data_IF_807799913946
#
_entry.id   IF_807799913946
#
_cell.length_a   1.000
_cell.length_b   1.000
_cell.length_c   1.000
_cell.angle_alpha   90.00
_cell.angle_beta   90.00
_cell.angle_gamma   90.00
#
_symmetry.space_group_name_H-M   'P 1'
#
loop_
_entity.id
_entity.type
_entity.pdbx_description
1 polymer ?
#
# COMPACT_ATOMS: atom_id res chain seq x y z
N UNK A 1 -58.35 -0.23 0.89
CA UNK A 1 -58.68 -0.04 2.53
C UNK A 1 -57.24 -1.40 2.90
N UNK A 2 -56.77 -0.52 4.03
CA UNK A 2 -56.80 0.26 4.55
C UNK A 2 -55.33 0.43 5.17
N UNK A 3 -54.73 2.36 5.07
CA UNK A 3 -53.68 2.91 5.47
C UNK A 3 -53.72 2.29 6.94
N UNK A 4 -52.29 2.15 7.80
CA UNK A 4 -51.83 2.34 9.08
C UNK A 4 -51.15 3.51 9.08
N UNK A 5 -51.96 4.37 9.70
CA UNK A 5 -50.87 5.52 10.56
C UNK A 5 -50.71 5.56 12.07
N UNK A 6 -49.94 6.28 12.22
CA UNK A 6 -49.47 6.45 13.56
C UNK A 6 -48.51 6.02 14.44
N UNK A 7 -47.46 6.38 14.77
CA UNK A 7 -46.73 7.47 15.31
C UNK A 7 -45.34 7.76 15.49
N UNK A 8 -45.09 8.96 15.43
CA UNK A 8 -43.76 9.14 15.94
C UNK A 8 -43.24 9.84 17.34
N UNK A 9 -42.50 9.88 18.31
CA UNK A 9 -42.90 10.01 18.94
C UNK A 9 -41.84 11.68 19.32
N UNK A 10 -42.08 12.57 20.41
CA UNK A 10 -42.25 14.02 20.06
C UNK A 10 -40.51 14.61 20.33
N UNK A 11 -40.15 15.47 19.76
CA UNK A 11 -38.85 15.79 20.16
C UNK A 11 -38.59 16.96 20.88
N UNK A 12 -37.65 16.75 22.18
CA UNK A 12 -37.43 17.75 23.54
C UNK A 12 -36.87 19.24 22.94
N UNK A 13 -37.51 20.25 23.86
CA UNK A 13 -37.08 21.59 23.48
C UNK A 13 -35.78 22.27 24.12
N UNK A 14 -35.16 23.31 23.03
CA UNK A 14 -33.97 23.48 22.94
C UNK A 14 -33.86 24.35 24.35
N UNK A 15 -33.33 24.99 25.64
CA UNK A 15 -32.95 25.96 26.09
C UNK A 15 -31.80 26.66 25.61
N UNK A 16 -32.17 27.75 24.92
CA UNK A 16 -31.30 29.26 24.85
C UNK A 16 -31.47 29.60 26.00
N UNK A 17 -30.49 30.10 26.81
CA UNK A 17 -30.18 31.52 27.81
C UNK A 17 -28.98 32.05 27.97
N UNK A 18 -28.65 32.71 27.12
CA UNK A 18 -27.73 34.01 27.82
C UNK A 18 -26.41 34.07 28.61
N UNK A 19 -25.28 34.72 28.21
CA UNK A 19 -25.40 36.53 27.74
C UNK A 19 -23.87 36.59 27.26
N UNK A 20 -24.06 37.66 26.19
CA UNK A 20 -22.69 38.47 25.72
C UNK A 20 -21.54 38.80 26.15
N UNK A 21 -21.04 38.65 25.44
CA UNK A 21 -19.55 39.77 25.73
C UNK A 21 -19.53 41.03 25.95
N UNK A 22 -18.72 41.49 26.87
CA UNK A 22 -17.89 43.04 26.51
C UNK A 22 -16.27 43.41 26.67
N UNK A 23 -16.03 43.94 25.49
CA UNK A 23 -14.91 45.02 25.67
C UNK A 23 -13.51 44.97 26.18
N UNK A 24 -12.88 45.10 25.24
CA UNK A 24 -10.93 45.52 24.96
C UNK A 24 -10.96 46.45 26.44
N UNK A 25 -9.84 46.12 27.19
CA UNK A 25 -8.77 46.66 27.69
C UNK A 25 -7.32 46.22 27.39
N UNK A 26 -5.75 47.25 27.23
CA UNK A 26 -4.71 46.64 27.03
C UNK A 26 -4.01 46.01 27.52
N UNK A 27 -2.61 45.36 27.42
CA UNK A 27 -1.24 45.29 27.68
C UNK A 27 -0.92 43.65 28.30
N UNK A 28 -0.07 43.09 27.76
CA UNK A 28 1.24 43.62 27.98
C UNK A 28 1.87 42.80 26.50
N UNK A 29 2.84 43.33 25.72
CA UNK A 29 3.76 42.39 25.06
C UNK A 29 4.92 41.32 26.02
N UNK A 30 4.33 40.37 25.31
CA UNK A 30 4.73 39.03 25.66
C UNK A 30 5.55 38.60 24.36
N UNK A 31 6.66 38.78 23.97
CA UNK A 31 7.27 38.05 22.73
C UNK A 31 7.18 36.61 22.73
N UNK A 32 6.08 36.21 21.89
CA UNK A 32 6.04 35.40 21.52
C UNK A 32 6.17 34.84 20.32
N UNK A 33 7.29 33.83 19.78
CA UNK A 33 7.94 33.01 18.92
C UNK A 33 7.01 31.52 19.13
N UNK A 34 6.15 31.88 18.24
CA UNK A 34 5.52 30.40 17.64
C UNK A 34 5.98 29.24 17.56
N UNK A 35 6.37 28.09 18.53
CA UNK A 35 7.10 27.16 17.97
C UNK A 35 6.47 26.51 16.65
N UNK A 36 7.29 26.48 16.11
CA UNK A 36 6.56 25.64 14.78
C UNK A 36 5.46 24.37 15.07
N UNK A 37 4.57 23.72 15.37
CA UNK A 37 3.88 22.38 15.17
C UNK A 37 4.10 21.78 13.98
N UNK A 38 5.04 20.87 14.41
CA UNK A 38 5.21 19.84 12.67
C UNK A 38 4.15 19.45 12.54
N UNK A 39 4.04 19.33 11.04
CA UNK A 39 2.76 18.70 10.44
C UNK A 39 2.70 17.12 10.54
N UNK A 40 1.77 16.70 10.39
CA UNK A 40 2.25 14.86 10.99
C UNK A 40 2.48 14.34 9.61
N UNK A 41 2.03 14.87 8.36
CA UNK A 41 3.00 14.23 7.01
C UNK A 41 4.08 15.06 6.99
N UNK A 42 5.05 14.58 6.93
CA UNK A 42 6.06 14.62 6.77
C UNK A 42 7.12 14.97 5.28
N UNK A 43 6.04 14.47 4.15
CA UNK A 43 6.34 14.74 2.69
C UNK A 43 6.40 16.24 2.42
N UNK A 44 5.43 16.95 3.25
CA UNK A 44 5.00 18.14 3.14
C UNK A 44 5.76 19.23 3.75
N UNK A 45 7.11 18.69 4.11
CA UNK A 45 7.80 19.58 5.07
C UNK A 45 8.84 20.38 4.37
N UNK A 46 9.00 21.55 4.45
CA UNK A 46 10.13 22.20 3.45
C UNK A 46 11.44 22.23 4.66
N UNK A 47 12.14 22.87 3.96
CA UNK A 47 13.91 22.86 4.67
C UNK A 47 13.92 22.96 6.40
N UNK A 48 13.25 23.96 6.68
CA UNK A 48 12.93 24.43 8.10
C UNK A 48 12.46 23.58 8.93
N UNK A 49 11.10 22.75 8.23
CA UNK A 49 10.64 22.23 9.31
C UNK A 49 11.40 20.92 9.49
N UNK A 50 12.24 20.70 8.51
CA UNK A 50 13.05 19.01 8.42
C UNK A 50 14.20 19.54 9.43
N UNK A 51 14.97 20.89 9.71
CA UNK A 51 15.41 21.77 10.42
C UNK A 51 15.24 21.60 12.04
N UNK A 52 13.71 21.97 12.26
CA UNK A 52 13.20 22.13 13.49
C UNK A 52 12.71 20.39 14.17
N UNK A 53 12.17 19.57 13.09
CA UNK A 53 12.78 17.84 13.51
C UNK A 53 13.66 17.63 14.12
N UNK A 54 14.72 17.62 13.10
CA UNK A 54 16.28 17.01 13.53
C UNK A 54 17.07 17.59 14.93
N UNK A 55 16.60 19.12 15.52
CA UNK A 55 16.97 19.28 16.61
C UNK A 55 16.07 18.98 17.56
N UNK A 56 14.64 18.35 17.84
CA UNK A 56 14.00 17.99 18.69
C UNK A 56 14.61 16.23 18.69
N UNK A 57 15.49 15.77 17.46
CA UNK A 57 15.71 14.77 17.73
C UNK A 57 17.55 14.88 18.52
N UNK A 58 17.89 16.22 18.57
CA UNK A 58 19.20 16.34 19.29
C UNK A 58 20.54 16.42 18.17
N UNK A 59 19.96 16.54 17.29
CA UNK A 59 20.47 17.07 15.64
C UNK A 59 21.04 18.46 15.51
N UNK A 60 21.77 19.20 16.30
CA UNK A 60 21.74 20.75 16.81
C UNK A 60 23.15 20.93 15.80
N UNK A 61 24.22 20.09 14.99
CA UNK A 61 25.14 20.34 14.64
C UNK A 61 25.18 21.59 13.43
N UNK A 62 25.86 22.44 13.70
CA UNK A 62 24.97 23.69 12.27
C UNK A 62 25.68 23.50 11.08
N UNK A 63 26.56 22.66 10.77
CA UNK A 63 26.59 22.46 9.48
C UNK A 63 25.84 21.72 9.05
N UNK A 64 25.34 20.72 9.86
CA UNK A 64 24.03 19.69 9.31
C UNK A 64 23.40 20.77 8.93
N UNK A 65 22.70 21.44 9.78
CA UNK A 65 21.52 22.57 9.54
C UNK A 65 21.64 23.36 8.07
N UNK A 66 22.95 24.12 8.34
CA UNK A 66 22.88 24.56 7.33
C UNK A 66 23.27 24.28 6.03
N UNK A 67 23.27 23.25 5.57
CA UNK A 67 23.47 22.41 4.59
C UNK A 67 22.01 21.80 4.10
N UNK A 68 21.30 21.36 5.40
CA UNK A 68 20.30 21.23 4.94
C UNK A 68 19.00 22.00 4.37
N UNK A 69 19.55 23.13 4.71
CA UNK A 69 18.72 24.58 4.01
C UNK A 69 19.68 24.91 2.38
N UNK A 70 20.22 24.68 2.26
CA UNK A 70 21.38 25.25 1.30
C UNK A 70 21.25 24.05 -0.13
N UNK A 71 21.40 22.99 0.90
CA UNK A 71 20.22 21.90 -0.64
C UNK A 71 18.99 21.68 -0.63
N UNK A 72 18.54 22.78 0.27
CA UNK A 72 17.02 22.49 -0.06
C UNK A 72 16.18 21.09 0.48
N UNK A 73 16.70 20.63 1.28
CA UNK A 73 16.56 19.23 1.86
C UNK A 73 14.98 19.06 2.44
N UNK A 74 13.44 18.85 1.51
CA UNK A 74 12.75 18.97 1.88
C UNK A 74 12.16 17.25 3.25
N UNK A 75 11.24 17.39 3.77
CA UNK A 75 10.64 15.75 4.57
C UNK A 75 10.64 14.66 3.46
N UNK A 76 10.62 15.11 1.96
CA UNK A 76 9.71 13.89 1.22
C UNK A 76 11.48 13.44 0.89
N UNK A 77 12.61 14.11 0.97
CA UNK A 77 13.71 13.55 0.76
C UNK A 77 14.85 12.83 1.82
N UNK A 78 14.30 13.11 3.06
CA UNK A 78 14.69 12.41 4.61
C UNK A 78 15.26 10.88 4.35
N UNK A 79 13.73 10.05 3.71
CA UNK A 79 14.24 8.64 3.38
C UNK A 79 15.17 8.28 2.75
N UNK A 80 15.16 8.81 1.46
CA UNK A 80 16.36 8.66 0.30
C UNK A 80 17.81 8.90 0.98
N UNK A 81 18.05 9.61 2.74
CA UNK A 81 19.17 9.98 2.56
C UNK A 81 20.11 8.59 3.44
N UNK A 82 21.07 8.16 2.82
CA UNK A 82 22.28 7.36 3.20
C UNK A 82 23.13 7.70 4.18
N UNK A 83 24.07 6.83 4.72
CA UNK A 83 25.12 6.98 5.52
C UNK A 83 26.10 8.17 4.66
N UNK A 84 26.38 7.45 3.47
CA UNK A 84 27.34 8.53 2.40
C UNK A 84 26.61 10.09 2.44
N UNK A 85 25.43 10.24 2.19
CA UNK A 85 24.73 11.70 2.35
C UNK A 85 25.12 12.11 3.60
N UNK A 86 24.63 11.94 4.68
CA UNK A 86 25.11 12.30 5.56
C UNK A 86 26.34 12.57 6.09
N UNK A 87 27.37 12.15 5.70
CA UNK A 87 28.80 12.98 5.12
C UNK A 87 29.25 13.50 4.77
N UNK A 88 28.45 13.82 3.68
CA UNK A 88 28.30 15.08 2.86
C UNK A 88 27.79 15.94 3.27
N UNK A 89 26.89 16.08 4.22
CA UNK A 89 25.85 17.28 5.11
C UNK A 89 26.36 17.60 6.11
N UNK A 90 27.99 16.92 6.34
CA UNK A 90 28.64 17.83 7.22
C UNK A 90 28.76 16.79 8.80
N UNK A 91 28.20 15.41 8.51
CA UNK A 91 27.83 14.68 9.82
C UNK A 91 29.12 13.47 10.03
N UNK A 92 30.48 13.80 10.57
CA UNK A 92 31.14 13.35 10.30
C UNK A 92 31.55 11.88 11.59
N UNK A 93 31.32 11.74 12.39
CA UNK A 93 30.71 11.18 13.15
C UNK A 93 30.07 9.66 12.73
N UNK A 94 30.41 8.37 12.18
CA UNK A 94 30.01 7.49 12.05
C UNK A 94 28.57 6.99 12.84
N UNK A 95 29.24 7.55 14.42
CA UNK A 95 27.59 7.16 15.52
C UNK A 95 26.66 7.65 15.68
N UNK A 96 26.78 8.76 14.88
CA UNK A 96 26.11 9.93 14.45
C UNK A 96 25.17 9.73 13.50
N UNK A 97 25.86 9.67 12.48
CA UNK A 97 25.20 9.18 11.02
C UNK A 97 24.18 8.31 11.39
N UNK A 98 24.56 6.92 12.24
CA UNK A 98 23.65 5.58 12.63
C UNK A 98 22.87 6.29 13.36
N UNK A 99 22.62 7.40 14.07
CA UNK A 99 21.76 7.75 15.50
C UNK A 99 20.73 8.48 14.46
N UNK A 100 21.03 8.91 13.39
CA UNK A 100 20.57 10.28 12.92
C UNK A 100 19.88 9.61 11.92
N UNK A 101 20.43 8.31 11.41
CA UNK A 101 19.71 7.13 9.78
C UNK A 101 18.47 6.35 10.91
N UNK A 102 18.79 6.71 12.08
CA UNK A 102 17.83 5.56 13.30
C UNK A 102 16.63 6.21 13.65
N UNK A 103 16.90 7.98 13.94
CA UNK A 103 15.81 8.56 14.16
C UNK A 103 14.75 8.82 13.19
N UNK A 104 15.55 9.10 11.68
CA UNK A 104 15.00 9.26 10.37
C UNK A 104 14.14 8.42 9.82
N UNK A 105 14.58 7.00 10.40
CA UNK A 105 13.88 5.84 10.20
C UNK A 105 12.91 5.45 11.46
N UNK A 106 12.56 6.28 12.51
CA UNK A 106 11.50 6.57 13.04
C UNK A 106 10.35 7.43 13.32
N UNK A 107 10.90 8.33 12.16
CA UNK A 107 9.72 9.53 11.59
C UNK A 107 8.97 8.57 10.51
N UNK A 108 9.72 7.90 9.57
CA UNK A 108 9.81 6.75 8.76
C UNK A 108 8.47 6.28 9.60
N UNK A 109 8.66 5.71 9.96
CA UNK A 109 8.26 4.46 10.77
C UNK A 109 6.31 5.40 11.75
N UNK A 110 6.39 6.23 11.78
CA UNK A 110 5.09 7.12 12.12
C UNK A 110 4.35 7.16 11.21
N UNK A 111 5.01 6.86 9.62
CA UNK A 111 4.20 7.33 8.77
C UNK A 111 4.05 5.93 7.65
N UNK A 112 4.42 5.18 8.24
CA UNK A 112 4.68 3.66 7.40
C UNK A 112 3.56 3.06 7.98
N UNK A 113 2.93 2.75 7.13
CA UNK A 113 1.48 2.39 7.08
C UNK A 113 1.99 0.86 7.64
N UNK A 114 1.22 0.35 8.95
CA UNK A 114 1.97 -0.56 9.37
C UNK A 114 1.29 -2.23 9.44
N UNK A 115 1.57 -3.24 9.17
CA UNK A 115 1.55 -4.61 8.50
C UNK A 115 -0.14 -4.03 9.28
N UNK A 116 -1.04 -4.71 8.51
CA UNK A 116 -2.59 -4.96 8.48
C UNK A 116 -2.75 -6.34 8.99
N UNK A 117 -3.44 -6.55 9.83
CA UNK A 117 -4.04 -7.99 10.45
C UNK A 117 -5.44 -7.86 9.72
N UNK A 118 -5.27 -9.06 9.01
CA UNK A 118 -6.36 -10.03 8.76
C UNK A 118 -6.78 -10.88 9.11
N UNK A 119 -8.17 -11.33 9.91
CA UNK A 119 -8.53 -13.02 10.29
C UNK A 119 -9.10 -13.51 9.50
N UNK A 120 -8.62 -14.55 9.11
CA UNK A 120 -8.82 -15.54 8.16
C UNK A 120 -9.32 -16.89 8.61
N UNK A 121 -10.83 -17.51 8.87
CA UNK A 121 -10.93 -18.45 9.23
C UNK A 121 -10.15 -19.79 8.61
N UNK A 122 -8.94 -19.76 7.43
CA UNK A 122 -8.29 -21.11 7.06
C UNK A 122 -7.25 -20.61 7.92
N UNK A 123 -6.31 -19.24 7.60
CA UNK A 123 -4.66 -19.38 7.99
C UNK A 123 -4.98 -18.23 9.10
N UNK A 124 -5.59 -18.12 10.33
CA UNK A 124 -5.93 -17.07 11.42
C UNK A 124 -5.57 -16.10 10.97
N UNK A 125 -4.62 -15.46 11.75
CA UNK A 125 -3.94 -14.08 11.84
C UNK A 125 -3.21 -13.78 10.40
N UNK A 126 -3.55 -13.13 9.32
CA UNK A 126 -2.71 -13.21 7.91
C UNK A 126 -2.73 -11.35 8.13
N UNK A 127 -0.81 -11.66 8.29
CA UNK A 127 0.04 -9.85 8.25
C UNK A 127 0.05 -9.45 6.65
N UNK A 128 -0.26 -8.35 6.73
CA UNK A 128 -0.19 -7.95 4.81
C UNK A 128 0.80 -6.75 5.09
N UNK A 129 1.71 -6.59 4.33
CA UNK A 129 2.62 -5.75 4.09
C UNK A 129 1.50 -4.73 3.33
N UNK A 130 1.96 -3.06 3.63
CA UNK A 130 1.70 -2.06 3.43
C UNK A 130 1.43 -1.97 1.35
N UNK A 131 2.35 -2.61 0.91
CA UNK A 131 1.85 -2.18 -0.78
C UNK A 131 1.07 -3.63 -0.62
N UNK A 132 1.19 -4.61 -0.30
CA UNK A 132 -0.30 -5.38 -0.29
C UNK A 132 -1.54 -5.22 -0.10
N UNK A 133 -1.48 -4.17 1.24
CA UNK A 133 -2.80 -3.34 1.32
C UNK A 133 -3.66 -2.05 0.04
N UNK A 134 -2.37 -1.43 -0.41
CA UNK A 134 -2.84 -0.93 -1.08
C UNK A 134 -3.49 -1.18 -2.84
N UNK A 135 -2.59 -1.97 -2.77
CA UNK A 135 -3.78 -3.22 -4.23
C UNK A 135 -4.44 -3.80 -3.83
N UNK A 136 -4.64 -4.37 -2.67
CA UNK A 136 -6.13 -4.78 -1.56
C UNK A 136 -7.19 -4.43 -2.09
N UNK A 137 -7.01 -2.77 -1.75
CA UNK A 137 -7.70 -1.59 -1.53
C UNK A 137 -7.81 -0.29 -2.40
N UNK A 138 -8.23 -1.52 -3.78
CA UNK A 138 -8.45 -0.81 -5.39
C UNK A 138 -9.71 -1.24 -5.59
N UNK A 139 -10.80 -0.74 -6.39
CA UNK A 139 -12.22 -1.49 -7.21
C UNK A 139 -11.44 -2.71 -7.90
N UNK A 140 -10.24 -2.91 -8.89
CA UNK A 140 -9.79 -4.00 -9.68
C UNK A 140 -9.73 -5.43 -8.64
N UNK A 141 -9.06 -5.07 -7.24
CA UNK A 141 -9.25 -6.02 -6.59
C UNK A 141 -10.51 -6.50 -5.80
N UNK A 142 -10.91 -5.56 -5.30
CA UNK A 142 -11.91 -5.27 -4.07
C UNK A 142 -13.51 -6.46 -5.11
N UNK A 143 -13.37 -5.97 -6.38
CA UNK A 143 -14.50 -6.99 -7.33
C UNK A 143 -14.47 -8.25 -7.38
N UNK A 144 -13.15 -8.76 -6.77
CA UNK A 144 -13.45 -10.18 -6.32
C UNK A 144 -14.44 -10.60 -5.00
N UNK A 145 -14.61 -9.57 -4.10
CA UNK A 145 -16.19 -9.63 -3.67
C UNK A 145 -17.12 -10.31 -4.32
N UNK A 146 -17.30 -10.02 -5.25
CA UNK A 146 -18.66 -10.50 -6.08
C UNK A 146 -18.53 -11.54 -6.49
N UNK A 147 -17.30 -12.29 -6.91
CA UNK A 147 -17.42 -13.76 -7.62
C UNK A 147 -17.51 -14.96 -6.59
N UNK A 148 -18.08 -15.20 -6.74
CA UNK A 148 -17.88 -16.97 -6.34
C UNK A 148 -16.98 -17.83 -6.73
N UNK A 149 -16.34 -18.63 -6.12
CA UNK A 149 -15.18 -19.37 -6.29
C UNK A 149 -15.90 -20.32 -6.36
N UNK A 150 -16.96 -20.93 -6.43
CA UNK A 150 -17.13 -22.54 -7.03
C UNK A 150 -18.12 -22.18 -8.02
N UNK A 151 -18.76 -21.12 -7.82
CA UNK A 151 -19.76 -20.32 -9.26
C UNK A 151 -21.36 -21.11 -8.90
N UNK A 152 -21.69 -22.24 -9.76
CA UNK A 152 -22.62 -22.86 -9.80
C UNK A 152 -23.03 -23.46 -8.60
N UNK A 153 -21.44 -24.06 -7.92
CA UNK A 153 -21.62 -24.94 -6.90
C UNK A 153 -22.12 -24.26 -5.65
N UNK A 154 -22.12 -23.14 -5.49
CA UNK A 154 -23.39 -22.49 -4.32
C UNK A 154 -24.65 -22.71 -4.09
N UNK A 155 -25.18 -23.16 -5.90
CA UNK A 155 -26.76 -23.52 -5.76
C UNK A 155 -27.20 -25.27 -5.44
N UNK A 156 -25.84 -25.49 -5.38
CA UNK A 156 -25.51 -27.25 -4.31
C UNK A 156 -25.35 -27.42 -3.67
N UNK A 157 -24.27 -26.89 -2.83
CA UNK A 157 -23.67 -26.92 -1.60
C UNK A 157 -23.69 -25.30 -0.52
N UNK A 158 -24.82 -24.82 0.22
CA UNK A 158 -25.12 -23.87 0.72
C UNK A 158 -24.02 -23.18 1.38
N UNK A 159 -22.63 -24.08 1.50
CA UNK A 159 -21.97 -23.66 2.67
C UNK A 159 -20.48 -23.21 1.72
N UNK A 160 -20.77 -23.00 0.28
CA UNK A 160 -19.44 -22.83 -0.67
C UNK A 160 -20.47 -21.20 -1.24
N UNK A 161 -20.48 -20.10 0.40
CA UNK A 161 -20.91 -19.03 -0.13
C UNK A 161 -19.20 -18.00 -0.28
N UNK A 162 -18.39 -18.59 -0.19
CA UNK A 162 -17.10 -18.14 -0.58
C UNK A 162 -16.75 -17.24 -1.91
N UNK A 163 -16.10 -16.20 -1.57
CA UNK A 163 -15.47 -15.71 -3.18
C UNK A 163 -13.66 -15.89 -3.59
N UNK A 164 -13.69 -14.99 -4.47
CA UNK A 164 -12.32 -15.48 -5.30
C UNK A 164 -11.76 -14.30 -4.16
N UNK A 165 -12.06 -13.05 -3.62
CA UNK A 165 -11.42 -12.00 -2.80
C UNK A 165 -10.92 -12.74 -1.11
N UNK A 166 -11.36 -13.36 -0.88
CA UNK A 166 -10.55 -14.23 0.36
C UNK A 166 -10.05 -14.98 0.12
N UNK A 167 -9.82 -16.03 -1.39
CA UNK A 167 -9.32 -16.78 -1.91
C UNK A 167 -7.50 -15.92 -1.98
N UNK A 168 -7.69 -15.04 -2.81
CA UNK A 168 -6.80 -14.38 -3.74
C UNK A 168 -6.17 -14.01 -1.72
N UNK A 169 -6.57 -13.60 -1.01
CA UNK A 169 -6.02 -13.05 0.55
C UNK A 169 -4.53 -14.14 0.70
N UNK A 170 -5.59 -15.34 0.75
CA UNK A 170 -5.06 -16.64 1.10
C UNK A 170 -3.89 -16.80 -0.04
N UNK A 171 -4.21 -17.09 -0.94
CA UNK A 171 -2.99 -16.93 -1.92
C UNK A 171 -1.75 -16.51 -1.67
N UNK A 172 -1.90 -15.01 -1.88
CA UNK A 172 -0.70 -14.18 -1.19
C UNK A 172 -0.41 -14.39 0.08
N UNK A 173 -0.99 -14.70 1.07
CA UNK A 173 0.27 -15.23 2.32
C UNK A 173 0.22 -16.44 2.15
N UNK A 174 0.14 -17.36 1.58
CA UNK A 174 0.86 -19.00 1.55
C UNK A 174 1.94 -18.43 0.40
N UNK A 175 2.17 -17.77 -0.46
CA UNK A 175 2.81 -17.66 -1.56
C UNK A 175 3.95 -16.98 -0.65
N UNK A 176 3.46 -15.54 0.10
CA UNK A 176 4.94 -15.48 1.01
C UNK A 176 5.57 -16.10 2.24
N UNK A 177 4.59 -17.11 2.79
CA UNK A 177 5.13 -18.11 3.96
C UNK A 177 6.28 -18.90 3.29
N UNK A 178 6.03 -19.62 1.87
CA UNK A 178 6.37 -20.48 1.43
C UNK A 178 8.04 -19.79 0.94
N UNK A 179 8.05 -18.63 0.39
CA UNK A 179 9.25 -17.82 -0.11
C UNK A 179 10.27 -17.60 0.92
N UNK A 180 9.38 -17.25 1.81
CA UNK A 180 9.82 -16.78 3.57
C UNK A 180 10.72 -17.86 3.81
N UNK A 181 10.22 -18.91 4.03
CA UNK A 181 10.79 -20.32 4.56
C UNK A 181 11.78 -20.88 3.32
N UNK A 182 12.04 -21.03 2.31
CA UNK A 182 13.26 -21.24 1.38
C UNK A 182 14.37 -19.97 1.81
N UNK A 183 14.31 -18.55 1.90
CA UNK A 183 14.71 -17.74 1.94
C UNK A 183 15.81 -18.09 3.44
N UNK A 184 14.64 -18.11 4.03
CA UNK A 184 15.91 -18.58 5.75
C UNK A 184 16.28 -19.66 5.61
N UNK A 185 16.02 -20.98 5.35
CA UNK A 185 16.26 -22.48 5.05
C UNK A 185 18.04 -22.55 4.49
N UNK A 186 17.44 -21.45 3.34
CA UNK A 186 18.91 -21.81 2.12
C UNK A 186 19.36 -20.15 2.06
N UNK A 187 19.87 -19.53 2.59
CA UNK A 187 20.11 -17.85 1.99
C UNK A 187 20.99 -17.93 0.84
N UNK A 188 21.72 -19.30 0.42
CA UNK A 188 22.79 -19.06 -0.39
C UNK A 188 21.98 -18.97 -1.86
N UNK A 189 20.52 -19.12 -1.50
CA UNK A 189 19.50 -18.56 -2.74
C UNK A 189 19.47 -16.86 -2.85
N UNK A 190 19.78 -16.19 -1.65
CA UNK A 190 19.84 -14.86 -1.94
C UNK A 190 18.10 -14.31 -2.04
N UNK A 191 17.67 -14.72 -1.77
CA UNK A 191 15.81 -14.32 -1.99
C UNK A 191 15.96 -13.32 -1.31
N UNK A 192 15.49 -12.07 -1.79
CA UNK A 192 15.51 -10.68 -0.90
C UNK A 192 13.98 -10.28 -0.89
N UNK A 193 13.67 -9.34 0.20
CA UNK A 193 12.26 -8.62 0.65
C UNK A 193 11.89 -8.29 -0.69
N UNK A 194 12.40 -7.85 -1.84
CA UNK A 194 11.68 -7.40 -3.13
C UNK A 194 11.37 -8.38 -3.65
N UNK A 195 12.02 -9.90 -4.00
CA UNK A 195 11.22 -11.05 -4.48
C UNK A 195 10.41 -11.80 -3.79
N UNK A 196 10.44 -11.80 -2.50
CA UNK A 196 9.08 -11.97 -1.01
C UNK A 196 8.01 -11.14 -1.34
N UNK A 197 8.12 -9.79 -1.84
CA UNK A 197 6.77 -8.94 -1.75
C UNK A 197 6.65 -9.29 -3.28
N UNK A 198 7.03 -9.59 -4.50
CA UNK A 198 6.72 -9.73 -5.92
C UNK A 198 5.96 -11.33 -5.69
N UNK A 199 6.61 -12.06 -5.03
CA UNK A 199 5.62 -13.20 -5.10
C UNK A 199 4.66 -13.41 -4.36
N UNK A 200 4.59 -12.62 -3.40
CA UNK A 200 3.26 -12.23 -2.82
C UNK A 200 2.10 -11.41 -3.79
N UNK A 201 2.56 -10.74 -4.41
CA UNK A 201 1.59 -9.92 -4.96
C UNK A 201 1.58 -10.66 -6.17
N UNK A 202 2.23 -11.73 -6.98
CA UNK A 202 2.22 -11.81 -8.12
C UNK A 202 0.66 -13.35 -7.30
N UNK A 203 0.88 -13.93 -5.99
CA UNK A 203 -0.49 -14.99 -5.60
C UNK A 203 -1.40 -14.33 -5.18
N UNK A 204 -1.28 -12.55 -5.05
CA UNK A 204 -2.93 -12.20 -4.67
C UNK A 204 -3.68 -11.87 -5.26
N UNK A 205 -2.90 -11.79 -6.85
CA UNK A 205 -3.19 -11.12 -8.12
C UNK A 205 -3.81 -12.32 -9.14
N UNK A 206 -3.14 -13.89 -9.41
CA UNK A 206 -3.62 -14.73 -10.05
C UNK A 206 -5.01 -14.95 -10.34
N UNK A 207 -5.83 -14.19 -9.57
CA UNK A 207 -6.99 -14.51 -9.91
C UNK A 207 -7.65 -13.26 -10.20
N UNK A 208 -7.10 -12.21 -10.34
CA UNK A 208 -7.48 -11.05 -11.00
C UNK A 208 -8.41 -10.61 -11.79
N UNK A 209 -8.24 -12.13 -13.35
CA UNK A 209 -9.18 -11.80 -14.39
C UNK A 209 -10.11 -13.08 -14.60
N UNK A 210 -10.40 -13.23 -13.50
CA UNK A 210 -12.19 -13.70 -13.62
C UNK A 210 -13.37 -13.37 -13.97
N UNK A 211 -14.22 -14.16 -14.45
CA UNK A 211 -15.27 -13.31 -14.91
C UNK A 211 -16.44 -13.90 -13.91
N UNK A 212 -17.67 -13.47 -13.81
CA UNK A 212 -18.72 -14.10 -13.33
C UNK A 212 -18.86 -15.64 -13.35
N UNK A 213 -19.25 -16.13 -11.90
CA UNK A 213 -19.09 -17.28 -11.83
C UNK A 213 -17.81 -18.36 -11.72
N UNK A 214 -16.74 -17.72 -12.02
CA UNK A 214 -15.28 -17.74 -11.80
C UNK A 214 -15.21 -18.94 -13.19
N UNK A 215 -15.21 -19.97 -13.58
CA UNK A 215 -14.58 -21.16 -14.72
C UNK A 215 -15.35 -21.47 -15.12
N UNK A 216 -17.14 -21.12 -14.82
CA UNK A 216 -18.05 -20.98 -15.76
C UNK A 216 -17.80 -19.94 -16.99
N UNK A 217 -16.89 -18.37 -16.85
CA UNK A 217 -17.21 -17.65 -17.57
C UNK A 217 -16.19 -17.61 -18.96
N UNK A 218 -14.67 -18.09 -18.05
CA UNK A 218 -13.71 -18.47 -19.24
C UNK A 218 -13.78 -19.98 -19.82
N UNK A 219 -14.55 -20.79 -19.15
CA UNK A 219 -14.45 -22.39 -19.25
C UNK A 219 -15.77 -22.67 -20.21
N UNK A 220 -16.76 -21.83 -20.10
CA UNK A 220 -17.85 -22.37 -21.13
C UNK A 220 -18.58 -21.33 -21.76
N UNK A 221 -18.67 -19.97 -20.75
CA UNK A 221 -19.30 -18.98 -21.51
C UNK A 221 -18.43 -18.04 -22.63
N UNK A 222 -17.42 -17.87 -22.44
CA UNK A 222 -16.58 -17.30 -23.26
C UNK A 222 -16.41 -18.05 -25.20
N UNK A 223 -15.87 -19.44 -24.82
CA UNK A 223 -15.78 -20.06 -25.93
C UNK A 223 -17.27 -20.63 -26.32
N UNK A 224 -18.41 -20.22 -26.15
CA UNK A 224 -19.32 -20.23 -26.83
C UNK A 224 -20.23 -19.38 -27.02
N UNK A 225 -19.73 -17.87 -26.47
CA UNK A 225 -19.69 -16.87 -27.15
C UNK A 225 -19.51 -16.44 -27.97
N UNK A 226 -17.76 -17.00 -27.83
CA UNK A 226 -16.71 -16.17 -28.88
C UNK A 226 -15.89 -16.63 -29.16
N UNK A 227 -15.62 -18.18 -30.45
CA UNK A 227 -15.02 -19.42 -30.43
C UNK A 227 -13.93 -19.58 -30.81
N UNK A 228 -13.77 -18.11 -31.60
CA UNK A 228 -12.44 -17.70 -32.23
C UNK A 228 -11.66 -17.17 -31.23
N UNK A 229 -11.83 -16.59 -30.14
CA UNK A 229 -10.85 -15.76 -28.98
C UNK A 229 -10.56 -16.61 -28.44
N UNK A 230 -9.19 -17.27 -28.35
CA UNK A 230 -8.92 -17.70 -26.95
C UNK A 230 -8.11 -17.02 -25.84
N UNK A 231 -9.27 -17.46 -24.98
CA UNK A 231 -9.14 -16.48 -23.66
C UNK A 231 -9.22 -17.63 -22.34
N UNK A 232 -8.07 -16.68 -21.55
CA UNK A 232 -8.00 -17.66 -20.04
C UNK A 232 -7.89 -16.38 -18.94
N UNK A 233 -8.20 -16.59 -17.63
CA UNK A 233 -8.43 -15.99 -16.69
C UNK A 233 -7.32 -15.53 -16.41
N UNK A 234 -6.05 -15.85 -16.65
CA UNK A 234 -4.85 -15.51 -16.46
C UNK A 234 -4.30 -14.19 -17.40
N UNK A 235 -5.00 -14.81 -18.51
CA UNK A 235 -4.66 -13.58 -19.21
C UNK A 235 -4.95 -12.58 -18.83
N UNK A 236 -6.59 -12.31 -18.48
CA UNK A 236 -7.51 -11.34 -17.50
C UNK A 236 -6.96 -11.02 -16.24
N UNK A 237 -5.99 -11.64 -15.52
CA UNK A 237 -4.92 -11.58 -14.32
C UNK A 237 -4.20 -10.22 -14.66
N UNK A 238 -3.27 -10.72 -15.73
CA UNK A 238 -2.55 -9.27 -16.32
C UNK A 238 -2.78 -8.47 -16.53
N UNK A 239 -4.02 -8.41 -17.57
CA UNK A 239 -4.32 -7.37 -17.96
C UNK A 239 -4.83 -6.48 -16.54
N UNK A 240 -5.42 -7.00 -16.05
CA UNK A 240 -6.49 -6.42 -14.83
C UNK A 240 -5.38 -5.89 -13.75
N UNK A 241 -3.92 -6.91 -13.29
CA UNK A 241 -3.44 -6.25 -13.09
C UNK A 241 -2.62 -4.87 -13.28
N UNK A 242 -2.09 -4.99 -14.63
CA UNK A 242 -1.54 -4.12 -15.28
C UNK A 242 -2.98 -2.63 -15.16
N UNK A 243 -3.93 -2.99 -15.45
CA UNK A 243 -4.81 -1.79 -15.37
C UNK A 243 -4.64 -1.15 -13.90
N UNK A 244 -4.76 -2.21 -13.15
CA UNK A 244 -4.61 -2.11 -11.14
C UNK A 244 -3.68 -1.17 -10.53
N UNK A 245 -2.52 -0.97 -11.19
CA UNK A 245 -1.34 -0.53 -11.54
C UNK A 245 -1.37 0.76 -11.47
N UNK A 246 -1.86 1.02 -12.90
CA UNK A 246 -1.47 2.03 -13.41
C UNK A 246 -3.22 3.29 -13.20
N UNK A 247 -4.18 2.63 -12.95
CA UNK A 247 -5.10 3.31 -12.44
C UNK A 247 -5.21 3.95 -11.10
N UNK A 248 -4.44 3.19 -10.06
CA UNK A 248 -4.43 3.88 -8.86
C UNK A 248 -3.04 4.34 -8.03
N UNK A 249 -1.86 4.56 -9.45
CA UNK A 249 -0.89 5.15 -9.27
C UNK A 249 -0.10 4.51 -8.19
N UNK A 250 0.29 2.93 -8.57
CA UNK A 250 0.99 1.81 -7.71
C UNK A 250 2.49 2.09 -8.13
N UNK A 251 2.85 2.27 -9.30
CA UNK A 251 4.05 2.33 -9.29
C UNK A 251 5.05 3.12 -8.48
N UNK A 252 4.70 4.47 -8.09
CA UNK A 252 5.73 5.04 -7.24
C UNK A 252 5.29 4.59 -6.09
N UNK A 253 4.29 3.86 -5.50
CA UNK A 253 4.61 3.18 -4.45
C UNK A 253 5.28 1.84 -3.99
N UNK A 254 5.29 1.55 -5.45
CA UNK A 254 6.02 -0.10 -5.51
C UNK A 254 8.18 0.26 -4.72
N UNK A 255 8.25 1.54 -5.91
CA UNK A 255 9.42 2.35 -5.61
C UNK A 255 9.61 2.48 -4.25
N UNK A 256 8.60 3.24 -3.17
CA UNK A 256 8.81 3.42 -2.15
C UNK A 256 9.00 2.27 -1.58
N UNK A 257 8.92 1.51 -1.41
CA UNK A 257 8.67 0.14 -1.16
C UNK A 257 10.23 -0.58 -1.56
N UNK A 258 10.93 -0.39 -2.37
CA UNK A 258 11.95 -0.78 -2.72
C UNK A 258 11.71 -1.96 -3.92
N UNK A 259 11.31 -1.66 -4.72
CA UNK A 259 10.61 -2.34 -5.88
C UNK A 259 10.96 -1.71 -6.86
N UNK A 260 11.24 -2.18 -7.93
CA UNK A 260 11.72 -1.56 -9.67
C UNK A 260 10.75 -2.24 -10.59
N UNK A 261 9.94 -0.85 -11.04
CA UNK A 261 8.73 -1.34 -11.22
C UNK A 261 8.91 -1.97 -12.50
N UNK A 262 9.77 -2.04 -13.25
CA UNK A 262 9.88 -2.18 -14.51
C UNK A 262 10.38 -3.47 -14.24
N UNK A 263 10.94 -3.99 -13.64
CA UNK A 263 11.43 -5.68 -13.53
C UNK A 263 10.66 -6.42 -13.06
N UNK A 264 9.85 -5.89 -11.64
CA UNK A 264 9.33 -6.50 -11.04
C UNK A 264 7.51 -6.86 -11.16
N UNK A 265 6.85 -5.67 -12.19
CA UNK A 265 5.88 -5.94 -13.04
C UNK A 265 5.90 -7.14 -13.47
N UNK A 266 6.89 -7.03 -14.83
CA UNK A 266 7.36 -8.00 -15.74
C UNK A 266 7.46 -9.61 -14.99
N UNK A 267 7.85 -9.81 -14.00
CA UNK A 267 8.53 -10.69 -13.39
C UNK A 267 6.78 -11.18 -12.34
N UNK A 268 6.42 -10.41 -11.87
CA UNK A 268 5.07 -10.95 -11.45
C UNK A 268 3.57 -11.23 -11.94
N UNK A 269 3.97 -10.64 -14.10
CA UNK A 269 3.02 -10.89 -14.49
C UNK A 269 3.50 -12.64 -15.14
N UNK A 270 4.87 -12.83 -15.21
CA UNK A 270 5.29 -14.19 -15.59
C UNK A 270 4.54 -15.05 -14.77
N UNK A 271 5.03 -14.77 -13.22
CA UNK A 271 4.39 -16.07 -12.30
C UNK A 271 2.63 -16.21 -12.14
N UNK A 272 2.32 -15.43 -12.93
CA UNK A 272 0.45 -15.72 -13.23
C UNK A 272 0.30 -16.05 -14.54
N UNK A 273 0.99 -16.17 -15.56
CA UNK A 273 0.28 -16.51 -17.17
C UNK A 273 1.64 -17.13 -17.49
N UNK A 274 2.57 -17.76 -16.97
CA UNK A 274 3.62 -18.20 -17.50
C UNK A 274 4.74 -17.02 -18.17
N UNK A 275 5.76 -17.54 -19.23
CA UNK A 275 6.50 -16.67 -20.00
C UNK A 275 5.99 -16.12 -20.87
N UNK A 276 6.19 -14.40 -20.64
CA UNK A 276 5.23 -13.79 -21.68
C UNK A 276 6.05 -13.62 -22.81
N UNK A 277 5.93 -14.08 -24.08
CA UNK A 277 6.20 -14.38 -25.18
C UNK A 277 7.77 -13.30 -25.73
N UNK A 278 8.90 -13.66 -25.68
CA UNK A 278 9.79 -12.23 -25.94
C UNK A 278 9.76 -12.36 -27.26
N UNK A 279 10.28 -11.01 -27.73
CA UNK A 279 10.45 -10.23 -29.43
C UNK A 279 10.82 -11.42 -29.89
N UNK A 280 10.25 -12.22 -30.92
CA UNK A 280 10.97 -13.01 -31.54
C UNK A 280 11.78 -12.06 -32.27
N UNK A 281 13.31 -12.09 -32.04
CA UNK A 281 14.27 -11.33 -32.83
C UNK A 281 13.69 -12.11 -34.06
N UNK A 282 13.11 -11.28 -35.27
CA UNK A 282 13.09 -12.12 -36.67
C UNK A 282 14.57 -11.73 -36.97
N UNK A 283 15.18 -13.02 -36.73
CA UNK A 283 16.88 -13.29 -37.39
C UNK A 283 16.38 -13.89 -38.64
N UNK A 284 16.82 -13.08 -40.21
CA UNK A 284 17.57 -13.37 -40.92
C UNK A 284 16.51 -14.83 -41.61
N UNK A 285 15.86 -14.64 -42.64
CA UNK A 285 16.30 -14.75 -43.78
C UNK A 285 15.47 -13.79 -45.06
#
# INVERSE_FOLDING_TARGET
MQRADSEQPSKRPRCDDSPRTPSNTPSAEADWSPGLELHPDYKTWGPEQVCSFLRRGGFEEPVLLKNIRENEITGALLPCLDESRFENLGVSSLGERKKLLSYIQRLVQIHVDTMKVINDPIHGHIELHPLLVRIIDTPQFQRLRYIKQLGGGYYVFPGASHNRFEHSLGVGYLAGCLVHALGEKQPELQISERDVLCVQIAGLCHDLGHGPFSHMFDGRFIPLARPEVKWTHEQGSVMMFEHLINSNGIKPVMEQYGLIPEEDICFIKEQIVGPLESPVEDSLF
#
